data_IF_720788313244
#
_entry.id   IF_720788313244
#
_cell.length_a   1.000
_cell.length_b   1.000
_cell.length_c   1.000
_cell.angle_alpha   90.00
_cell.angle_beta   90.00
_cell.angle_gamma   90.00
#
_symmetry.space_group_name_H-M   'P 1'
#
loop_
_entity.id
_entity.type
_entity.pdbx_description
1 polymer ?
#
# COMPACT_ATOMS: atom_id res chain seq x y z
N UNK A 1 7.64 6.53 -2.34
CA UNK A 1 7.07 5.66 -1.00
C UNK A 1 5.71 5.67 -1.18
N UNK A 2 4.89 6.05 -1.79
CA UNK A 2 3.52 5.66 -2.03
C UNK A 2 3.37 4.55 -2.78
N UNK A 3 3.92 4.38 -3.85
CA UNK A 3 4.02 3.74 -4.49
C UNK A 3 4.15 1.77 -3.70
N UNK A 4 5.43 2.20 -3.26
CA UNK A 4 5.64 0.48 -2.72
C UNK A 4 4.79 0.41 -1.29
N UNK A 5 4.31 1.30 -0.80
CA UNK A 5 3.03 0.77 0.29
C UNK A 5 1.92 0.74 -0.55
N UNK A 6 1.34 1.14 -1.40
CA UNK A 6 0.27 0.63 -2.27
C UNK A 6 0.72 -0.77 -3.09
N UNK A 7 1.59 -1.35 -3.61
CA UNK A 7 2.00 -1.92 -4.37
C UNK A 7 1.93 -3.28 -3.00
N UNK A 8 2.50 -3.44 -1.93
CA UNK A 8 2.62 -4.27 -0.99
C UNK A 8 1.37 -4.35 -0.27
N UNK A 9 0.48 -3.22 -0.24
CA UNK A 9 -0.59 -3.56 0.51
C UNK A 9 -1.75 -4.39 -0.60
N UNK A 10 -1.47 -4.27 -2.02
CA UNK A 10 -2.35 -4.86 -3.09
C UNK A 10 -1.84 -6.15 -3.17
N UNK A 11 -0.47 -6.45 -2.13
CA UNK A 11 -0.27 -7.97 -2.66
C UNK A 11 -1.12 -8.71 -1.20
N UNK A 12 -1.64 -7.88 -0.62
CA UNK A 12 -1.81 -9.12 0.58
C UNK A 12 -0.28 -8.39 1.89
N UNK A 13 0.38 -8.06 1.92
CA UNK A 13 1.51 -7.68 2.52
C UNK A 13 1.36 -6.21 2.75
N UNK A 14 0.69 -5.25 3.37
CA UNK A 14 0.60 -3.95 3.82
C UNK A 14 1.79 -3.70 4.74
N UNK A 15 2.39 -2.99 4.66
CA UNK A 15 3.97 -2.22 5.96
C UNK A 15 2.73 -2.21 7.55
N UNK A 16 4.04 -2.53 8.09
CA UNK A 16 3.47 -2.15 9.40
C UNK A 16 3.25 -0.66 10.09
N UNK A 17 2.18 -0.43 10.54
CA UNK A 17 1.87 0.78 10.85
C UNK A 17 1.00 1.54 9.93
N UNK A 18 1.09 1.61 8.38
CA UNK A 18 0.63 2.18 7.34
C UNK A 18 -0.76 2.45 7.67
N UNK A 19 -1.15 3.27 8.20
CA UNK A 19 -2.92 3.79 8.23
C UNK A 19 -3.76 3.54 7.37
N UNK A 20 -2.78 4.05 6.00
CA UNK A 20 -3.57 4.82 4.90
C UNK A 20 -4.03 3.00 4.27
N UNK A 21 -2.89 2.60 3.78
CA UNK A 21 -3.58 1.11 3.00
C UNK A 21 -3.48 -0.11 3.67
N UNK A 22 -3.38 -0.79 5.15
CA UNK A 22 -3.56 -1.33 5.76
C UNK A 22 -5.01 -1.62 5.90
N UNK A 23 -5.87 -0.77 6.18
CA UNK A 23 -7.57 -1.40 6.94
C UNK A 23 -7.93 -1.75 5.42
N UNK A 24 -7.46 -1.65 4.19
CA UNK A 24 -8.01 -1.97 2.76
C UNK A 24 -7.11 -3.46 2.83
N UNK A 25 -6.35 -3.50 3.00
CA UNK A 25 -5.53 -4.99 2.57
C UNK A 25 -6.21 -5.82 3.61
N UNK A 26 -6.05 -5.61 4.94
CA UNK A 26 -7.33 -6.60 5.93
C UNK A 26 -8.39 -6.65 5.84
N UNK A 27 -8.75 -6.08 4.99
CA UNK A 27 -10.59 -6.21 5.13
C UNK A 27 -10.69 -6.93 3.44
N UNK A 28 -10.11 -7.30 2.70
CA UNK A 28 -9.71 -7.95 1.64
C UNK A 28 -9.44 -9.61 2.03
N UNK A 29 -8.40 -9.38 3.42
CA UNK A 29 -7.88 -10.64 4.22
C UNK A 29 -8.87 -11.57 4.06
N UNK A 30 -9.38 -10.67 5.15
CA UNK A 30 -10.62 -10.97 5.82
C UNK A 30 -12.02 -11.22 4.92
N UNK A 31 -12.45 -11.08 4.35
CA UNK A 31 -13.24 -11.11 3.15
C UNK A 31 -12.81 -10.95 1.64
N UNK A 32 -12.35 -11.82 1.26
CA UNK A 32 -11.92 -11.66 -0.38
C UNK A 32 -12.70 -11.47 -1.40
N UNK A 33 -12.92 -10.23 -2.42
CA UNK A 33 -13.40 -9.75 -3.09
C UNK A 33 -14.02 -8.41 -3.20
N UNK A 34 -13.59 -7.51 -1.79
CA UNK A 34 -13.84 -6.37 -1.57
C UNK A 34 -13.06 -5.65 -2.35
N UNK A 35 -11.85 -5.59 -2.72
CA UNK A 35 -10.97 -4.70 -3.36
C UNK A 35 -11.61 -5.70 -5.39
N UNK A 36 -12.21 -4.20 -5.91
CA UNK A 36 -12.62 -4.77 -7.20
C UNK A 36 -11.79 -4.95 -8.10
N UNK A 37 -10.51 -4.40 -8.13
CA UNK A 37 -9.12 -4.78 -8.70
C UNK A 37 -8.21 -6.25 -8.43
N UNK A 38 -8.32 -6.65 -7.52
CA UNK A 38 -7.33 -8.07 -6.90
C UNK A 38 -7.39 -8.99 -7.43
N UNK A 39 -7.40 -10.24 -6.68
CA UNK A 39 -7.34 -11.48 -7.85
C UNK A 39 -8.46 -12.32 -7.70
N UNK A 40 -9.64 -11.59 -7.20
CA UNK A 40 -11.38 -12.20 -7.69
C UNK A 40 -11.88 -10.86 -8.27
N UNK A 41 -11.60 -10.22 -9.33
CA UNK A 41 -11.95 -9.16 -9.84
C UNK A 41 -13.27 -8.78 -10.30
N UNK A 42 -13.90 -8.37 -9.61
CA UNK A 42 -15.01 -8.13 -10.18
C UNK A 42 -15.26 -7.83 -11.96
N UNK A 43 -16.05 -8.68 -12.06
CA UNK A 43 -16.70 -8.34 -13.94
C UNK A 43 -17.59 -7.26 -13.45
N UNK A 44 -17.42 -5.76 -14.65
CA UNK A 44 -18.59 -4.42 -14.03
C UNK A 44 -19.30 -4.69 -15.47
N UNK A 45 -20.73 -4.36 -15.51
CA UNK A 45 -21.69 -4.47 -16.61
C UNK A 45 -21.29 -3.11 -16.96
N UNK A 46 -21.20 -2.07 -16.64
CA UNK A 46 -20.50 -0.57 -16.85
C UNK A 46 -19.39 0.42 -16.02
N UNK A 47 -18.95 1.57 -16.86
CA UNK A 47 -18.11 2.10 -16.19
C UNK A 47 -18.90 2.17 -15.18
N UNK A 48 -20.32 3.04 -14.73
CA UNK A 48 -20.23 3.30 -13.78
C UNK A 48 -20.39 2.65 -12.46
N UNK A 49 -20.78 1.16 -12.60
CA UNK A 49 -20.65 0.56 -11.62
C UNK A 49 -18.93 -0.16 -10.81
N UNK A 50 -18.29 0.52 -11.74
CA UNK A 50 -16.72 0.31 -11.90
C UNK A 50 -16.31 1.51 -10.96
N UNK A 51 -16.66 2.79 -11.01
CA UNK A 51 -16.64 4.05 -10.34
C UNK A 51 -17.09 3.78 -9.29
N UNK A 52 -18.34 3.26 -9.13
CA UNK A 52 -18.88 3.61 -7.77
C UNK A 52 -17.99 2.14 -6.63
N UNK A 53 -17.74 0.98 -7.31
CA UNK A 53 -17.13 -0.17 -6.53
C UNK A 53 -15.83 0.69 -6.30
N UNK A 54 -15.07 1.35 -7.07
CA UNK A 54 -13.89 1.94 -6.92
C UNK A 54 -13.42 3.17 -5.78
N UNK A 55 -14.99 3.84 -5.72
CA UNK A 55 -15.10 5.14 -4.34
C UNK A 55 -15.50 3.79 -3.16
N UNK A 56 -16.31 2.73 -3.24
CA UNK A 56 -16.67 2.36 -2.14
C UNK A 56 -15.27 1.09 -1.86
N UNK A 57 -14.55 0.78 -2.22
CA UNK A 57 -13.28 0.30 -2.01
C UNK A 57 -11.92 1.60 -1.73
N UNK A 58 -12.24 2.34 -2.05
CA UNK A 58 -11.32 3.60 -1.71
C UNK A 58 -11.83 3.84 -0.20
N UNK A 59 -13.10 4.11 -0.08
CA UNK A 59 -13.72 4.05 1.66
C UNK A 59 -13.16 3.28 2.54
N UNK A 60 -12.25 1.99 2.13
CA UNK A 60 -11.63 1.14 2.90
C UNK A 60 -10.06 1.79 3.42
N UNK A 61 -9.82 2.59 2.53
CA UNK A 61 -8.62 3.01 3.21
C UNK A 61 -8.25 4.37 4.23
N UNK A 62 -7.45 3.62 5.13
CA UNK A 62 -7.46 5.31 6.00
C UNK A 62 -6.83 6.43 5.89
N UNK A 63 -6.02 6.89 6.94
CA UNK A 63 -5.64 7.93 6.82
C UNK A 63 -3.95 8.04 6.33
N UNK A 64 -3.39 8.83 6.01
CA UNK A 64 -2.13 9.22 5.68
C UNK A 64 -1.40 8.94 7.27
N UNK A 65 0.01 8.46 7.66
CA UNK A 65 0.37 8.20 9.10
C UNK A 65 0.75 9.18 9.34
N UNK A 66 1.02 9.86 10.63
CA UNK A 66 0.97 10.34 11.55
C UNK A 66 2.49 10.11 12.15
N UNK A 67 2.67 8.87 12.24
CA UNK A 67 3.44 8.32 12.97
C UNK A 67 4.81 7.47 12.06
N UNK A 68 5.82 7.28 12.49
CA UNK A 68 6.90 6.45 11.61
C UNK A 68 6.20 5.14 11.66
N UNK A 69 6.49 4.23 10.12
CA UNK A 69 5.67 3.28 9.56
C UNK A 69 7.29 2.66 9.15
N UNK A 70 6.52 1.30 9.66
CA UNK A 70 8.07 0.00 9.58
C UNK A 70 8.17 0.25 7.86
N UNK A 71 8.99 1.64 7.46
CA UNK A 71 9.04 1.69 6.13
C UNK A 71 10.46 2.66 6.06
N UNK A 72 11.55 1.64 5.38
CA UNK A 72 13.28 2.78 5.57
C UNK A 72 13.73 2.26 4.04
N UNK A 73 14.03 3.20 3.40
CA UNK A 73 14.86 3.73 2.09
C UNK A 73 16.28 2.81 2.66
N UNK A 74 16.57 1.81 2.15
CA UNK A 74 18.11 1.04 2.59
C UNK A 74 18.85 2.19 1.93
N UNK A 75 18.83 2.53 0.89
CA UNK A 75 19.88 3.04 -0.39
C UNK A 75 19.17 4.67 -0.85
N UNK A 76 20.18 5.11 -1.56
CA UNK A 76 20.01 6.27 -2.41
C UNK A 76 20.53 6.46 -3.36
N UNK A 77 20.90 6.39 -4.59
CA UNK A 77 21.67 7.01 -5.57
C UNK A 77 21.72 7.78 -6.81
N UNK A 78 22.40 8.42 -6.88
CA UNK A 78 22.12 9.52 -8.38
C UNK A 78 23.50 9.28 -8.76
N UNK A 79 23.62 10.23 -10.03
CA UNK A 79 24.54 10.63 -11.23
C UNK A 79 25.10 9.30 -11.63
N UNK A 80 23.77 7.92 -11.84
CA UNK A 80 24.80 6.30 -12.47
C UNK A 80 25.29 5.86 -10.96
N UNK A 81 24.81 6.46 -10.21
CA UNK A 81 25.91 5.96 -9.51
C UNK A 81 27.08 6.50 -8.40
N UNK A 82 27.61 7.38 -9.14
CA UNK A 82 28.61 8.13 -8.63
C UNK A 82 28.36 8.46 -6.79
N UNK A 83 27.35 8.54 -6.25
CA UNK A 83 26.64 9.19 -5.42
C UNK A 83 25.92 8.05 -4.90
N UNK A 84 26.24 7.49 -3.86
CA UNK A 84 25.68 6.65 -2.74
C UNK A 84 25.47 6.33 -1.65
N UNK A 85 24.36 6.78 -1.04
CA UNK A 85 24.17 6.58 0.06
C UNK A 85 23.34 5.21 0.74
N UNK A 86 24.31 4.25 2.01
CA UNK A 86 23.35 3.62 2.19
C UNK A 86 22.59 3.73 3.86
N UNK A 87 21.33 3.29 4.45
CA UNK A 87 21.00 3.58 5.51
C UNK A 87 21.58 2.71 6.57
N UNK A 88 21.58 3.43 8.07
CA UNK A 88 22.02 2.51 9.19
C UNK A 88 20.97 1.34 9.60
N UNK A 89 20.73 0.67 10.50
CA UNK A 89 19.66 0.32 10.78
C UNK A 89 18.43 0.34 11.40
N UNK A 90 17.16 -0.09 11.02
CA UNK A 90 16.30 0.31 11.02
C UNK A 90 15.68 0.74 12.57
N UNK A 91 15.10 1.87 12.70
CA UNK A 91 14.83 2.58 13.94
C UNK A 91 13.88 1.40 14.93
N UNK A 92 13.27 0.36 14.64
CA UNK A 92 12.73 -0.64 14.79
C UNK A 92 13.46 -1.99 15.03
N UNK A 93 14.40 -1.74 14.92
CA UNK A 93 15.85 -3.04 14.95
C UNK A 93 16.72 -2.55 16.45
N UNK A 94 16.38 -1.35 16.81
CA UNK A 94 17.45 -1.38 17.85
C UNK A 94 17.55 -1.86 19.39
#
# INVERSE_FOLDING_TARGET
>A
MIQIRAQLAACGAPIVGDSMYMPAAMAELANPGLNPFGEYKKQFECEAHREQAAEEWATKHGKEPGVAIGLQACQISWDDGDHVYEAGPPWWAQ
#
